data_IF_936010132083
#
_entry.id   IF_936010132083
#
_cell.length_a   1.000
_cell.length_b   1.000
_cell.length_c   1.000
_cell.angle_alpha   90.00
_cell.angle_beta   90.00
_cell.angle_gamma   90.00
#
_symmetry.space_group_name_H-M   'P 1'
#
loop_
_entity.id
_entity.type
_entity.pdbx_description
1 polymer ?
#
# COMPACT_ATOMS: atom_id res chain seq x y z
N UNK A 1 -7.93 -16.39 6.25
CA UNK A 1 -6.61 -15.77 5.41
C UNK A 1 -7.29 -15.60 3.67
N UNK A 2 -7.82 -16.54 2.85
CA UNK A 2 -7.91 -16.08 1.67
C UNK A 2 -9.17 -15.06 1.39
N UNK A 3 -10.10 -15.05 2.18
CA UNK A 3 -10.53 -13.35 2.00
C UNK A 3 -9.58 -12.35 2.04
N UNK A 4 -8.99 -12.22 3.47
CA UNK A 4 -8.09 -11.51 3.02
C UNK A 4 -7.34 -11.10 2.35
N UNK A 5 -6.42 -12.11 1.73
CA UNK A 5 -6.11 -12.25 0.32
C UNK A 5 -6.61 -11.49 -0.61
N UNK A 6 -7.82 -12.01 -1.02
CA UNK A 6 -8.52 -11.71 -2.33
C UNK A 6 -8.72 -10.18 -2.19
N UNK A 7 -9.33 -9.31 -1.05
CA UNK A 7 -9.81 -8.25 -0.68
C UNK A 7 -8.48 -7.27 -0.79
N UNK A 8 -7.57 -7.85 0.30
CA UNK A 8 -6.51 -6.51 0.24
C UNK A 8 -4.95 -6.55 -0.12
N UNK A 9 -5.00 -7.78 -1.02
CA UNK A 9 -4.05 -7.99 -2.11
C UNK A 9 -2.89 -9.19 -0.89
N UNK A 10 -2.16 -10.07 -1.68
CA UNK A 10 -1.76 -10.92 -0.71
C UNK A 10 0.05 -10.46 0.00
N UNK A 11 0.29 -9.38 -0.54
CA UNK A 11 2.00 -8.88 0.08
C UNK A 11 1.11 -7.97 1.14
N UNK A 12 -0.40 -7.83 1.32
CA UNK A 12 -0.58 -7.54 2.76
C UNK A 12 0.27 -7.82 3.98
N UNK A 13 0.46 -7.66 4.67
CA UNK A 13 1.41 -7.67 6.08
C UNK A 13 0.56 -7.92 7.15
N UNK A 14 0.33 -9.56 7.11
CA UNK A 14 -0.44 -9.95 8.67
C UNK A 14 0.34 -10.56 10.00
N UNK A 15 -0.15 -10.17 10.74
CA UNK A 15 0.33 -10.98 11.79
C UNK A 15 -0.68 -12.34 12.80
N UNK A 16 -0.20 -12.74 12.70
CA UNK A 16 -1.00 -14.40 13.17
C UNK A 16 -0.09 -14.44 15.07
N UNK A 17 -0.76 -13.71 16.17
CA UNK A 17 -0.83 -13.94 17.09
C UNK A 17 -1.74 -15.51 18.03
N UNK A 18 -1.19 -16.27 18.44
CA UNK A 18 -1.65 -17.69 18.96
C UNK A 18 -1.43 -17.67 20.63
N UNK A 19 -2.64 -18.03 21.03
CA UNK A 19 -2.15 -18.63 22.47
C UNK A 19 -1.60 -17.49 23.25
N UNK A 20 -1.85 -15.94 22.91
CA UNK A 20 -1.47 -15.31 23.97
C UNK A 20 -1.27 -15.45 25.40
N UNK A 21 0.00 -15.13 26.46
CA UNK A 21 0.01 -15.65 27.39
C UNK A 21 -0.14 -17.03 28.09
N UNK A 22 -0.04 -17.67 27.27
CA UNK A 22 -0.05 -19.50 27.40
C UNK A 22 1.12 -20.08 26.80
N UNK A 23 1.13 -21.26 27.67
CA UNK A 23 2.48 -21.66 27.08
C UNK A 23 3.55 -22.43 25.86
N UNK A 24 2.18 -22.26 24.97
CA UNK A 24 2.88 -22.72 23.11
C UNK A 24 2.09 -21.42 22.59
N UNK A 25 2.61 -20.20 23.19
CA UNK A 25 2.40 -19.07 22.73
C UNK A 25 3.18 -18.75 21.27
N UNK A 26 2.55 -18.35 19.74
CA UNK A 26 3.45 -17.61 18.58
C UNK A 26 2.91 -16.71 18.10
N UNK A 27 3.72 -15.92 17.31
CA UNK A 27 3.56 -14.25 16.84
C UNK A 27 4.17 -15.23 15.30
N UNK A 28 3.54 -14.72 14.12
CA UNK A 28 4.14 -15.11 13.37
C UNK A 28 3.56 -14.15 12.16
N UNK A 29 4.67 -13.34 11.43
CA UNK A 29 4.08 -12.06 10.56
C UNK A 29 4.46 -12.21 9.17
N UNK A 30 4.01 -12.39 8.35
CA UNK A 30 4.17 -12.49 7.10
C UNK A 30 3.10 -11.47 5.78
N UNK A 31 3.62 -11.63 4.55
CA UNK A 31 2.62 -11.47 3.22
C UNK A 31 1.49 -12.79 4.03
N UNK A 32 0.16 -11.93 3.48
CA UNK A 32 -1.38 -12.59 3.90
C UNK A 32 -1.08 -13.17 3.02
N UNK A 33 -0.77 -14.08 1.76
CA UNK A 33 -0.50 -14.66 0.85
C UNK A 33 0.55 -16.16 1.55
N UNK A 34 1.62 -16.11 1.95
CA UNK A 34 2.64 -16.91 2.62
C UNK A 34 2.19 -17.44 3.38
N UNK A 35 1.55 -16.54 4.37
CA UNK A 35 0.72 -17.10 5.36
C UNK A 35 -0.72 -17.86 5.18
N UNK A 36 -1.45 -18.01 4.61
CA UNK A 36 -2.37 -18.54 4.23
C UNK A 36 -1.49 -20.18 3.74
N UNK A 37 -0.58 -20.26 3.01
CA UNK A 37 0.06 -21.66 2.83
C UNK A 37 0.75 -22.00 3.87
N UNK A 38 1.50 -21.08 4.95
CA UNK A 38 2.18 -21.36 6.09
C UNK A 38 1.00 -21.69 7.24
N UNK A 39 0.18 -21.06 7.26
CA UNK A 39 -0.83 -22.10 8.59
C UNK A 39 -1.32 -23.41 7.65
N UNK A 40 -1.72 -23.64 6.53
CA UNK A 40 -2.37 -25.04 5.71
C UNK A 40 -1.12 -25.93 6.10
N UNK A 41 -0.13 -25.75 6.04
CA UNK A 41 1.45 -26.61 6.30
C UNK A 41 1.24 -27.91 7.71
N UNK A 42 0.62 -27.28 8.33
CA UNK A 42 0.29 -27.36 9.88
C UNK A 42 -0.75 -27.53 10.36
N UNK A 43 -1.74 -28.08 10.65
CA UNK A 43 -3.39 -27.79 11.19
C UNK A 43 -3.03 -27.31 12.87
N UNK A 44 -1.99 -27.07 13.82
CA UNK A 44 -1.79 -26.81 14.83
C UNK A 44 -1.69 -25.48 14.83
N UNK A 45 -1.67 -24.92 13.85
CA UNK A 45 -1.21 -23.31 13.46
C UNK A 45 -2.51 -22.95 13.09
N UNK A 46 -3.59 -23.35 13.16
CA UNK A 46 -5.04 -23.02 13.01
C UNK A 46 -5.62 -23.39 14.34
N UNK A 47 -4.98 -24.11 15.05
CA UNK A 47 -5.93 -24.46 16.62
C UNK A 47 -5.86 -23.42 17.75
N UNK A 48 -7.00 -23.36 18.59
CA UNK A 48 -6.51 -22.31 19.83
C UNK A 48 -6.95 -20.60 19.54
N UNK A 49 -6.95 -19.59 20.57
CA UNK A 49 -7.25 -18.57 19.95
C UNK A 49 -6.34 -17.98 19.33
N UNK A 50 -7.06 -17.00 18.56
CA UNK A 50 -6.17 -16.62 17.30
C UNK A 50 -6.69 -14.90 17.17
N UNK A 51 -5.68 -14.28 17.44
CA UNK A 51 -5.59 -12.49 16.96
C UNK A 51 -4.93 -12.31 15.41
N UNK A 52 -5.44 -11.67 14.82
CA UNK A 52 -5.09 -11.21 13.39
C UNK A 52 -4.88 -9.83 13.63
N UNK A 53 -3.47 -9.39 13.03
CA UNK A 53 -3.04 -7.98 13.44
C UNK A 53 -3.18 -8.00 11.61
N UNK A 54 -3.92 -6.93 11.18
CA UNK A 54 -3.83 -6.44 9.70
C UNK A 54 -3.23 -5.38 9.21
N UNK A 55 -1.89 -4.97 8.66
CA UNK A 55 -1.44 -3.85 8.10
C UNK A 55 -2.63 -3.24 7.88
N UNK A 56 -2.63 -1.81 8.13
CA UNK A 56 -3.38 -0.68 7.46
C UNK A 56 -2.63 -0.37 5.98
N UNK A 57 -3.51 -0.26 5.05
CA UNK A 57 -3.62 0.39 3.49
C UNK A 57 -2.46 1.09 3.92
N UNK A 58 -1.24 1.28 2.74
CA UNK A 58 -0.43 2.22 2.69
C UNK A 58 -0.20 2.40 1.33
N UNK A 59 -0.29 3.88 0.83
CA UNK A 59 -0.54 3.83 -0.29
C UNK A 59 0.86 3.78 -1.23
N UNK A 60 0.87 2.85 -1.90
CA UNK A 60 2.12 2.55 -2.85
C UNK A 60 2.37 3.23 -3.99
N UNK A 61 3.42 4.62 -4.09
CA UNK A 61 3.17 5.23 -4.27
C UNK A 61 1.91 6.41 -4.57
N UNK A 62 2.87 7.80 -5.28
CA UNK A 62 1.66 8.72 -5.07
C UNK A 62 0.87 8.62 -6.27
N UNK A 63 -0.28 7.97 -5.90
CA UNK A 63 -1.35 8.23 -6.66
C UNK A 63 -1.81 9.28 -6.92
N UNK A 64 -1.44 10.37 -7.58
CA UNK A 64 -1.74 11.68 -7.81
C UNK A 64 -2.67 11.67 -8.58
N UNK A 65 -4.09 12.38 -7.86
CA UNK A 65 -5.61 11.98 -8.22
C UNK A 65 -5.44 12.79 -9.59
N UNK A 66 -6.86 11.89 -10.46
CA UNK A 66 -6.65 12.36 -12.03
C UNK A 66 -6.82 13.77 -12.56
N UNK A 67 -7.82 14.31 -11.64
CA UNK A 67 -7.78 15.84 -11.50
C UNK A 67 -6.52 16.74 -11.65
N UNK A 68 -5.52 16.10 -10.67
CA UNK A 68 -4.46 16.41 -10.48
C UNK A 68 -3.02 16.40 -11.53
N UNK A 69 -3.31 15.53 -12.01
CA UNK A 69 -2.37 15.12 -13.41
C UNK A 69 -2.71 15.80 -14.58
N UNK A 70 -4.16 16.13 -14.79
CA UNK A 70 -5.13 16.88 -15.58
C UNK A 70 -4.59 18.14 -15.82
N UNK A 71 -4.37 18.93 -14.36
CA UNK A 71 -4.02 20.36 -14.19
C UNK A 71 -2.13 20.32 -14.77
N UNK A 72 -1.67 19.23 -14.48
CA UNK A 72 -0.15 18.83 -14.63
C UNK A 72 -0.31 19.03 -16.31
N UNK A 73 -0.76 18.01 -16.77
CA UNK A 73 -0.72 18.19 -18.44
C UNK A 73 -0.97 19.79 -19.31
N UNK A 74 -2.31 20.63 -18.85
CA UNK A 74 -2.55 21.60 -19.47
C UNK A 74 -1.41 22.60 -19.26
N UNK A 75 -0.85 22.75 -17.50
CA UNK A 75 -0.03 23.46 -17.65
C UNK A 75 1.38 23.44 -18.34
N UNK A 76 2.01 22.27 -18.80
CA UNK A 76 3.08 21.39 -19.22
C UNK A 76 2.91 22.19 -20.52
N UNK A 77 1.78 21.85 -21.57
CA UNK A 77 1.77 22.17 -22.78
C UNK A 77 2.09 23.58 -22.96
N UNK A 78 2.08 24.50 -21.68
CA UNK A 78 2.31 26.21 -21.89
C UNK A 78 4.03 26.65 -21.06
N UNK A 79 4.09 25.62 -20.27
CA UNK A 79 5.33 26.26 -19.46
C UNK A 79 6.24 24.84 -18.81
N UNK A 80 7.36 24.89 -18.66
CA UNK A 80 8.25 24.17 -18.70
C UNK A 80 7.67 23.37 -17.54
N UNK A 81 8.29 21.97 -17.02
CA UNK A 81 7.87 20.89 -16.51
C UNK A 81 7.80 21.16 -15.02
N UNK A 82 9.00 22.13 -14.51
CA UNK A 82 9.45 22.22 -13.54
C UNK A 82 8.23 23.63 -12.83
N UNK A 83 8.01 24.48 -13.55
CA UNK A 83 7.37 24.98 -13.40
C UNK A 83 5.81 25.01 -13.58
N UNK A 84 5.54 24.06 -14.09
CA UNK A 84 3.88 23.59 -14.46
C UNK A 84 3.51 22.57 -13.17
N UNK A 85 4.59 21.56 -12.57
CA UNK A 85 4.56 21.25 -11.44
C UNK A 85 4.60 21.79 -10.41
N UNK A 86 5.38 23.02 -9.99
CA UNK A 86 5.23 24.20 -9.00
C UNK A 86 3.52 24.55 -9.00
N UNK A 87 2.95 24.72 -9.98
CA UNK A 87 1.88 25.63 -9.89
C UNK A 87 0.45 24.63 -9.69
N UNK A 88 0.59 23.23 -10.32
CA UNK A 88 -0.12 21.91 -10.25
C UNK A 88 -0.32 21.87 -8.38
N UNK A 89 1.03 22.07 -7.72
CA UNK A 89 1.18 21.77 -6.77
C UNK A 89 0.51 22.43 -5.51
N UNK A 90 0.51 23.59 -6.17
CA UNK A 90 0.02 24.97 -5.16
C UNK A 90 -1.52 25.16 -5.38
N UNK A 91 -1.74 24.72 -6.69
CA UNK A 91 -3.60 24.74 -7.00
C UNK A 91 -4.01 23.64 -5.79
N UNK A 92 -3.22 22.14 -6.04
CA UNK A 92 -4.01 21.10 -5.36
C UNK A 92 -3.69 20.42 -3.74
N UNK A 93 -2.44 21.77 -3.34
CA UNK A 93 -2.27 21.41 -2.44
C UNK A 93 -1.35 19.81 -2.16
N UNK A 94 -0.53 19.49 -3.42
CA UNK A 94 0.25 18.67 -3.38
C UNK A 94 1.79 18.75 -3.22
N UNK A 95 2.26 17.45 -3.26
CA UNK A 95 3.91 17.58 -3.01
C UNK A 95 4.38 18.11 -4.38
N UNK A 96 5.13 18.53 -4.76
CA UNK A 96 5.72 19.56 -5.97
C UNK A 96 6.94 18.12 -6.80
N UNK A 97 7.56 17.49 -5.75
CA UNK A 97 8.49 16.55 -6.28
C UNK A 97 7.83 15.37 -7.01
N UNK A 98 6.92 14.83 -5.92
CA UNK A 98 5.54 13.96 -6.98
C UNK A 98 5.33 14.56 -8.52
N UNK A 99 4.86 14.83 -8.41
CA UNK A 99 4.28 15.33 -9.60
C UNK A 99 5.34 15.78 -10.87
N UNK A 100 6.46 16.55 -10.59
CA UNK A 100 7.90 16.58 -11.38
C UNK A 100 8.24 15.15 -11.57
N UNK A 101 8.52 14.28 -10.57
CA UNK A 101 9.37 13.02 -10.63
C UNK A 101 8.08 12.35 -11.47
N UNK A 102 6.94 12.04 -11.92
CA UNK A 102 5.82 11.76 -12.20
C UNK A 102 5.45 12.46 -14.09
N UNK A 103 6.11 13.68 -14.54
CA UNK A 103 5.72 14.62 -15.41
C UNK A 103 7.45 14.18 -16.04
N UNK A 104 8.03 13.91 -15.74
CA UNK A 104 9.65 13.36 -15.92
C UNK A 104 9.42 12.20 -16.39
N UNK A 105 8.79 11.25 -15.79
CA UNK A 105 8.45 9.65 -16.31
C UNK A 105 7.53 9.79 -17.22
N UNK A 106 6.75 10.20 -17.59
CA UNK A 106 5.32 10.23 -18.34
C UNK A 106 5.67 11.50 -19.34
N UNK A 107 5.89 12.77 -19.40
CA UNK A 107 6.14 13.45 -20.64
C UNK A 107 7.41 13.36 -21.43
N UNK A 108 8.14 12.48 -21.45
CA UNK A 108 8.94 11.84 -22.41
C UNK A 108 8.38 11.11 -23.33
#
# INVERSE_FOLDING_TARGET
LDALTAIMGPERQVCVAREMTKAFESITTMPVGELAVWVAQDSNRSRGEIVLLVSGYKPTGLEIPAKVLKTLELLNEELPLKKAAALTAEIHGCKKNALYKWGLENFN
#
